data_IF_500896330740
#
_entry.id   IF_500896330740
#
_cell.length_a   1.000
_cell.length_b   1.000
_cell.length_c   1.000
_cell.angle_alpha   90.00
_cell.angle_beta   90.00
_cell.angle_gamma   90.00
#
_symmetry.space_group_name_H-M   'P 1'
#
loop_
_entity.id
_entity.type
_entity.pdbx_description
1 polymer ?
#
# COMPACT_ATOMS: atom_id res chain seq x y z
N UNK A 1 21.51 -11.27 -10.12
CA UNK A 1 20.94 -10.29 -9.85
C UNK A 1 22.35 -9.56 -8.66
N UNK A 2 22.95 -8.28 -9.45
CA UNK A 2 23.55 -8.08 -8.15
C UNK A 2 24.10 -7.11 -7.07
N UNK A 3 24.44 -7.11 -6.29
CA UNK A 3 24.04 -6.59 -4.60
C UNK A 3 23.33 -5.32 -4.61
N UNK A 4 23.81 -4.53 -6.04
CA UNK A 4 23.08 -3.30 -5.69
C UNK A 4 21.79 -3.35 -6.23
N UNK A 5 21.15 -4.36 -7.33
CA UNK A 5 19.99 -4.34 -7.47
C UNK A 5 18.81 -4.58 -6.43
N UNK A 6 19.84 -5.45 -5.38
CA UNK A 6 18.91 -6.08 -4.05
C UNK A 6 18.47 -4.54 -3.35
N UNK A 7 19.63 -4.43 -3.05
CA UNK A 7 18.77 -3.50 -2.07
C UNK A 7 18.27 -2.35 -2.17
N UNK A 8 18.19 -2.10 -3.81
CA UNK A 8 17.17 -1.31 -4.35
C UNK A 8 15.35 -1.38 -4.75
N UNK A 9 15.77 -3.21 -4.68
CA UNK A 9 14.56 -4.05 -4.74
C UNK A 9 14.17 -3.89 -3.46
N UNK A 10 14.84 -3.69 -1.89
CA UNK A 10 14.38 -3.92 -0.41
C UNK A 10 13.81 -2.42 -0.20
N UNK A 11 14.74 -1.41 -0.62
CA UNK A 11 14.63 -0.20 -0.31
C UNK A 11 13.16 -0.06 -0.48
N UNK A 12 12.68 0.06 -2.26
CA UNK A 12 11.18 0.26 -2.77
C UNK A 12 10.71 -0.59 -2.06
N UNK A 13 10.72 -2.09 -1.44
CA UNK A 13 9.28 -2.78 -0.81
C UNK A 13 8.93 -1.77 0.32
N UNK A 14 10.14 -1.68 1.72
CA UNK A 14 10.05 -0.33 2.63
C UNK A 14 9.39 0.58 1.91
N UNK A 15 9.59 1.12 1.29
CA UNK A 15 8.63 2.49 0.88
C UNK A 15 7.60 2.81 0.82
N UNK A 16 6.68 1.54 -0.06
CA UNK A 16 5.65 1.57 -0.36
C UNK A 16 4.99 0.31 0.76
N UNK A 17 5.80 0.14 1.86
CA UNK A 17 4.87 -0.66 2.50
C UNK A 17 4.65 0.50 3.47
N UNK A 18 5.60 1.82 3.63
CA UNK A 18 5.20 3.09 4.66
C UNK A 18 3.81 3.49 3.99
N UNK A 19 3.84 3.69 2.68
CA UNK A 19 3.02 4.27 1.57
C UNK A 19 1.88 3.99 1.59
N UNK A 20 1.30 2.71 1.43
CA UNK A 20 0.34 1.75 2.12
C UNK A 20 -0.40 2.23 3.11
N UNK A 21 0.33 2.09 3.99
CA UNK A 21 0.04 2.35 5.41
C UNK A 21 -0.97 3.86 6.02
N UNK A 22 -0.12 5.16 5.43
CA UNK A 22 -0.36 6.25 5.25
C UNK A 22 -1.45 6.38 4.73
N UNK A 23 -1.61 5.91 3.40
CA UNK A 23 -3.06 5.79 2.38
C UNK A 23 -4.00 5.14 3.16
N UNK A 24 -4.08 4.20 3.66
CA UNK A 24 -5.16 4.02 4.60
C UNK A 24 -5.50 4.39 5.84
N UNK A 25 -4.48 5.49 6.16
CA UNK A 25 -4.91 6.11 7.31
C UNK A 25 -5.48 7.66 7.06
N UNK A 26 -5.53 7.92 5.71
CA UNK A 26 -6.21 9.21 5.41
C UNK A 26 -7.42 8.86 4.63
N UNK A 27 -7.77 7.66 3.89
CA UNK A 27 -8.69 7.45 3.81
C UNK A 27 -10.01 6.61 4.96
N UNK A 28 -9.30 6.03 5.93
CA UNK A 28 -9.97 6.14 6.99
C UNK A 28 -10.28 7.24 7.73
N UNK A 29 -9.69 8.69 7.56
CA UNK A 29 -9.87 10.01 7.91
C UNK A 29 -10.87 10.62 7.27
N UNK A 30 -10.90 10.50 5.60
CA UNK A 30 -11.64 10.63 4.69
C UNK A 30 -13.21 9.78 4.98
N UNK A 31 -13.39 8.89 6.23
CA UNK A 31 -14.45 8.48 5.86
C UNK A 31 -14.90 7.16 4.93
N UNK A 32 -13.77 6.92 4.08
CA UNK A 32 -14.43 5.47 3.30
C UNK A 32 -14.16 4.45 4.33
N UNK A 33 -15.36 3.38 3.42
CA UNK A 33 -15.32 2.11 3.73
C UNK A 33 -13.50 1.04 3.57
N UNK A 34 -14.08 0.04 4.17
CA UNK A 34 -12.46 -0.25 3.96
C UNK A 34 -12.66 -1.14 2.47
N UNK A 35 -14.00 -1.35 1.72
CA UNK A 35 -14.01 -1.85 0.14
C UNK A 35 -13.36 -0.69 -0.25
N UNK A 36 -13.96 0.35 -0.36
CA UNK A 36 -13.65 2.03 -1.00
C UNK A 36 -12.15 2.06 -0.78
N UNK A 37 -11.51 2.09 0.59
CA UNK A 37 -10.05 2.24 0.80
C UNK A 37 -9.48 1.35 -0.19
N UNK A 38 -10.07 -0.19 -0.59
CA UNK A 38 -9.30 -0.97 -1.14
C UNK A 38 -8.91 -0.57 -2.53
N UNK A 39 -10.22 -0.02 -3.03
CA UNK A 39 -10.27 0.43 -4.47
C UNK A 39 -9.25 1.41 -4.69
N UNK A 40 -9.27 2.33 -4.02
CA UNK A 40 -8.70 3.71 -4.09
C UNK A 40 -7.12 3.06 -3.81
N UNK A 41 -6.74 2.38 -2.91
CA UNK A 41 -5.52 1.97 -2.73
C UNK A 41 -4.79 1.24 -4.33
N UNK A 42 -5.92 0.12 -4.77
CA UNK A 42 -5.06 -0.35 -5.77
C UNK A 42 -5.24 0.55 -7.32
N UNK A 43 -5.89 1.67 -6.93
CA UNK A 43 -5.71 2.30 -8.65
C UNK A 43 -4.45 3.10 -8.20
N UNK A 44 -4.40 3.55 -6.92
CA UNK A 44 -3.06 4.10 -6.87
C UNK A 44 -1.64 3.33 -6.61
N UNK A 45 -1.48 2.10 -6.24
CA UNK A 45 -0.61 1.14 -6.23
C UNK A 45 -0.48 0.24 -8.13
N UNK A 46 -1.78 0.46 -8.55
CA UNK A 46 -1.62 0.84 -10.40
C UNK A 46 -0.83 1.61 -10.87
N UNK A 47 -1.20 2.80 -11.00
CA UNK A 47 -0.44 4.19 -11.54
C UNK A 47 0.80 3.99 -10.60
N UNK A 48 1.57 4.08 -9.83
CA UNK A 48 3.06 3.89 -9.58
C UNK A 48 3.66 2.31 -9.96
N UNK A 49 3.01 1.35 -11.04
CA UNK A 49 3.53 0.11 -10.99
C UNK A 49 3.42 -1.37 -10.11
N UNK A 50 2.86 -0.69 -9.11
CA UNK A 50 2.87 -2.06 -8.44
C UNK A 50 1.34 -2.83 -8.39
N UNK A 51 1.89 -4.38 -7.84
CA UNK A 51 1.21 -4.94 -7.69
C UNK A 51 -0.40 -4.58 -6.52
N UNK A 52 -1.54 -5.22 -6.95
CA UNK A 52 -2.51 -4.86 -5.92
C UNK A 52 -2.55 -5.12 -4.46
N UNK A 53 -3.26 -4.58 -3.46
CA UNK A 53 -3.33 -5.77 -2.36
C UNK A 53 -4.70 -6.55 -2.23
N UNK A 54 -4.91 -6.82 -0.98
CA UNK A 54 -5.92 -7.57 -0.63
C UNK A 54 -6.63 -6.68 0.50
N UNK A 55 -8.19 -7.16 0.49
CA UNK A 55 -8.71 -6.74 1.78
C UNK A 55 -8.95 -7.02 2.89
N UNK A 56 -7.46 -7.94 2.98
CA UNK A 56 -7.07 -8.29 4.67
C UNK A 56 -6.06 -7.56 4.93
N UNK A 57 -5.26 -7.34 3.68
CA UNK A 57 -4.00 -6.51 4.12
C UNK A 57 -4.64 -4.90 4.55
N UNK A 58 -6.24 -4.47 4.06
CA UNK A 58 -6.60 -3.22 5.02
C UNK A 58 -7.60 -3.38 6.13
N UNK A 59 -7.68 -4.42 6.64
CA UNK A 59 -8.68 -4.86 7.88
C UNK A 59 -7.55 -5.10 8.79
N UNK A 60 -6.22 -5.60 8.51
CA UNK A 60 -5.54 -5.75 9.13
C UNK A 60 -4.72 -4.46 9.64
N UNK A 61 -4.34 -3.10 8.77
CA UNK A 61 -4.06 -2.28 9.02
C UNK A 61 -4.94 -0.70 9.35
N UNK A 62 -6.56 -0.74 8.95
CA UNK A 62 -7.46 -0.46 9.48
C UNK A 62 -7.78 -0.05 11.03
N UNK A 63 -7.54 -1.13 11.85
CA UNK A 63 -7.30 -0.54 13.60
C UNK A 63 -6.09 -0.68 14.50
N UNK A 64 -4.85 -0.33 13.30
CA UNK A 64 -3.78 -0.16 14.11
C UNK A 64 -2.93 1.29 14.11
#
# INVERSE_FOLDING_TARGET
>A
MNKFEEIEIYGEQIYYRGQKKMKIREYKKAKLSQSEALEELNIWLKSEGQKPNTISFIKHNWNK
#
